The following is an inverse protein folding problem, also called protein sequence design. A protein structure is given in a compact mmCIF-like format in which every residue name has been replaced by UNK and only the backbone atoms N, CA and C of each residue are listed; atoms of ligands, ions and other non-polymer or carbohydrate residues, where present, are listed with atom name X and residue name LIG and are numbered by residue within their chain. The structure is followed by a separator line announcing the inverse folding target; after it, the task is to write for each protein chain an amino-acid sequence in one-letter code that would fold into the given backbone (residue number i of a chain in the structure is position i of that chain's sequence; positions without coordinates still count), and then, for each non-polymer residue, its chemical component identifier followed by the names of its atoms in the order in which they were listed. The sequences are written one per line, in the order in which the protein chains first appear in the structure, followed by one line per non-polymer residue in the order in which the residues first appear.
data_IF_115435377612
#
_entry.id   IF_115435377612
#
_cell.length_a   1.000
_cell.length_b   1.000
_cell.length_c   1.000
_cell.angle_alpha   90.00
_cell.angle_beta   90.00
_cell.angle_gamma   90.00
#
_symmetry.space_group_name_H-M   'P 1'
#
loop_
_entity.id
_entity.type
_entity.pdbx_description
1 polymer ?
#
# COMPACT_ATOMS: atom_id res chain seq x y z
N UNK A 1 -74.40 -63.36 -25.54
CA UNK A 1 -73.08 -62.49 -25.05
C UNK A 1 -73.56 -61.15 -24.78
N UNK A 2 -73.18 -60.85 -23.23
CA UNK A 2 -74.13 -59.92 -22.86
C UNK A 2 -73.96 -58.83 -23.75
N UNK A 3 -75.62 -57.66 -23.65
CA UNK A 3 -75.48 -56.51 -24.14
C UNK A 3 -74.28 -55.29 -23.32
N UNK A 4 -73.83 -54.68 -24.32
CA UNK A 4 -73.00 -53.32 -24.46
C UNK A 4 -74.09 -51.82 -23.58
N UNK A 5 -74.10 -52.11 -22.57
CA UNK A 5 -74.53 -50.82 -21.77
C UNK A 5 -73.69 -49.41 -22.50
N UNK A 6 -74.74 -48.84 -23.32
CA UNK A 6 -74.54 -47.82 -24.09
C UNK A 6 -75.20 -46.66 -22.91
N UNK A 7 -74.34 -45.69 -22.19
CA UNK A 7 -74.13 -44.85 -21.69
C UNK A 7 -75.22 -43.35 -22.28
N UNK A 8 -76.23 -43.10 -21.46
CA UNK A 8 -77.37 -41.95 -21.92
C UNK A 8 -76.56 -40.92 -22.64
N UNK A 9 -76.99 -39.92 -23.19
CA UNK A 9 -76.53 -38.73 -23.28
C UNK A 9 -76.22 -37.50 -22.09
N UNK A 10 -77.02 -37.85 -21.08
CA UNK A 10 -76.58 -36.86 -20.11
C UNK A 10 -75.84 -37.44 -18.81
N UNK A 11 -75.48 -39.08 -18.92
CA UNK A 11 -74.35 -39.60 -18.25
C UNK A 11 -73.08 -39.00 -19.06
N UNK A 12 -72.78 -38.68 -20.14
CA UNK A 12 -71.39 -38.17 -20.85
C UNK A 12 -71.17 -36.91 -20.12
N UNK A 13 -72.77 -35.91 -20.25
CA UNK A 13 -72.26 -34.59 -19.84
C UNK A 13 -72.09 -34.73 -19.02
N UNK A 14 -72.59 -35.22 -18.34
CA UNK A 14 -71.98 -35.21 -16.33
C UNK A 14 -70.57 -35.54 -16.18
N UNK A 15 -70.33 -37.06 -16.80
CA UNK A 15 -68.87 -37.89 -16.59
C UNK A 15 -67.73 -35.76 -16.80
N UNK A 16 -68.24 -35.54 -18.43
CA UNK A 16 -67.64 -35.10 -18.98
C UNK A 16 -67.31 -33.44 -17.95
N UNK A 17 -68.24 -33.03 -16.90
CA UNK A 17 -68.77 -31.84 -16.15
C UNK A 17 -67.90 -32.24 -14.66
N UNK A 18 -67.50 -33.63 -14.46
CA UNK A 18 -66.98 -34.13 -13.41
C UNK A 18 -65.19 -34.01 -13.65
N UNK A 19 -64.86 -34.30 -14.39
CA UNK A 19 -63.71 -34.66 -14.68
C UNK A 19 -62.85 -33.10 -15.37
N UNK A 20 -64.09 -32.08 -15.90
CA UNK A 20 -63.89 -30.49 -15.89
C UNK A 20 -63.24 -30.31 -14.38
N UNK A 21 -63.74 -30.32 -13.70
CA UNK A 21 -63.89 -30.36 -12.18
C UNK A 21 -62.85 -31.11 -11.73
N UNK A 22 -62.49 -32.22 -11.84
CA UNK A 22 -61.06 -32.58 -11.08
C UNK A 22 -59.82 -32.18 -11.82
N UNK A 23 -59.98 -31.81 -13.05
CA UNK A 23 -58.79 -30.76 -14.07
C UNK A 23 -58.40 -29.65 -13.25
N UNK A 24 -59.55 -28.93 -12.88
CA UNK A 24 -59.61 -27.60 -12.35
C UNK A 24 -59.02 -27.47 -11.39
N UNK A 25 -59.27 -28.54 -10.10
CA UNK A 25 -58.73 -28.62 -8.90
C UNK A 25 -57.52 -28.91 -8.94
N UNK A 26 -57.09 -29.95 -9.96
CA UNK A 26 -55.56 -30.20 -10.20
C UNK A 26 -54.98 -29.07 -10.48
N UNK A 27 -55.33 -28.51 -11.43
CA UNK A 27 -54.85 -27.14 -12.19
C UNK A 27 -54.33 -26.04 -10.75
N UNK A 28 -55.30 -26.15 -10.32
CA UNK A 28 -55.47 -25.19 -9.07
C UNK A 28 -54.59 -25.36 -7.73
N UNK A 29 -54.26 -26.64 -7.61
CA UNK A 29 -53.11 -27.67 -6.53
C UNK A 29 -51.99 -27.48 -6.96
N UNK A 30 -51.67 -27.23 -8.67
CA UNK A 30 -50.40 -27.14 -9.44
C UNK A 30 -50.24 -25.74 -9.40
N UNK A 31 -50.99 -24.90 -8.94
CA UNK A 31 -50.81 -23.37 -9.16
C UNK A 31 -49.99 -22.87 -8.32
N UNK A 32 -51.06 -23.34 -6.67
CA UNK A 32 -50.68 -22.99 -5.63
C UNK A 32 -49.67 -23.79 -5.02
N UNK A 33 -49.28 -24.72 -5.45
CA UNK A 33 -48.05 -25.55 -5.06
C UNK A 33 -46.55 -24.85 -6.00
N UNK A 34 -46.79 -24.41 -7.33
CA UNK A 34 -46.04 -23.64 -8.27
C UNK A 34 -46.19 -22.28 -7.39
N UNK A 35 -46.27 -21.58 -7.02
CA UNK A 35 -46.67 -20.10 -6.30
C UNK A 35 -45.98 -19.81 -4.76
N UNK A 36 -46.07 -21.59 -4.17
CA UNK A 36 -45.49 -21.42 -3.06
C UNK A 36 -43.70 -22.01 -3.48
N UNK A 37 -43.58 -23.30 -4.04
CA UNK A 37 -42.29 -23.13 -4.57
C UNK A 37 -41.50 -22.23 -5.49
N UNK A 38 -42.17 -20.99 -6.19
CA UNK A 38 -41.35 -19.92 -6.52
C UNK A 38 -41.26 -19.17 -5.32
N UNK A 39 -42.45 -18.74 -4.08
CA UNK A 39 -41.91 -17.75 -3.73
C UNK A 39 -40.94 -17.82 -2.36
N UNK A 40 -40.93 -19.75 -2.32
CA UNK A 40 -39.63 -20.69 -1.74
C UNK A 40 -38.70 -20.22 -1.54
N UNK A 41 -38.35 -20.70 -3.35
CA UNK A 41 -37.26 -20.32 -3.90
C UNK A 41 -36.73 -18.86 -3.87
N UNK A 42 -37.78 -17.89 -3.94
CA UNK A 42 -37.28 -16.23 -4.19
C UNK A 42 -36.85 -16.03 -2.61
N UNK A 43 -37.32 -16.35 -1.85
CA UNK A 43 -36.94 -16.40 -0.46
C UNK A 43 -35.93 -16.88 0.33
N UNK A 44 -35.32 -18.26 -0.19
CA UNK A 44 -34.41 -18.33 -0.04
C UNK A 44 -33.10 -17.75 -0.98
N UNK A 45 -33.42 -17.82 -2.40
CA UNK A 45 -32.74 -16.68 -2.85
C UNK A 45 -32.26 -15.68 -2.17
N UNK A 46 -33.02 -14.91 -1.33
CA UNK A 46 -33.10 -13.36 -1.20
C UNK A 46 -32.00 -13.74 0.03
N UNK A 47 -32.26 -14.78 1.08
CA UNK A 47 -31.16 -15.21 2.57
C UNK A 47 -29.99 -15.75 1.99
N UNK A 48 -29.69 -15.99 0.72
CA UNK A 48 -28.76 -16.45 0.59
C UNK A 48 -27.52 -15.39 0.16
N UNK A 49 -28.31 -14.21 -0.75
CA UNK A 49 -27.77 -13.47 -0.71
C UNK A 49 -27.30 -12.53 0.43
N UNK A 50 -28.37 -11.93 1.17
CA UNK A 50 -28.12 -11.49 2.64
C UNK A 50 -26.95 -12.20 3.57
N UNK A 51 -26.67 -13.87 3.46
CA UNK A 51 -25.92 -14.49 4.35
C UNK A 51 -24.64 -14.16 3.38
N UNK A 52 -24.34 -13.74 2.18
CA UNK A 52 -23.13 -13.69 1.81
C UNK A 52 -22.63 -12.34 2.01
N UNK A 53 -23.63 -11.28 1.63
CA UNK A 53 -23.06 -10.04 2.18
C UNK A 53 -22.87 -9.66 3.74
N UNK A 54 -23.67 -10.72 4.60
CA UNK A 54 -23.20 -10.34 6.07
C UNK A 54 -22.10 -11.19 5.87
N UNK A 55 -22.08 -12.00 5.33
CA UNK A 55 -20.21 -12.90 5.46
C UNK A 55 -19.54 -12.08 5.13
N UNK A 56 -19.12 -11.36 3.93
CA UNK A 56 -18.40 -10.07 3.27
C UNK A 56 -18.15 -9.32 4.30
N UNK A 57 -19.26 -8.87 4.67
CA UNK A 57 -19.11 -7.56 5.82
C UNK A 57 -18.15 -7.58 7.23
N UNK A 58 -18.95 -8.86 7.55
CA UNK A 58 -17.94 -10.08 8.69
C UNK A 58 -16.52 -10.04 8.72
N UNK A 59 -16.20 -10.94 7.35
CA UNK A 59 -14.65 -10.86 6.90
C UNK A 59 -14.00 -9.72 7.01
N UNK A 60 -14.96 -8.41 6.24
CA UNK A 60 -14.55 -7.19 6.21
C UNK A 60 -14.21 -6.64 7.57
N UNK A 61 -15.02 -7.03 8.73
CA UNK A 61 -14.22 -6.40 10.48
C UNK A 61 -13.16 -7.08 10.89
N UNK A 62 -12.44 -7.75 9.76
CA UNK A 62 -11.25 -8.32 10.94
C UNK A 62 -10.06 -7.92 9.83
N UNK A 63 -9.40 -6.34 10.71
CA UNK A 63 -8.29 -5.90 9.87
C UNK A 63 -7.20 -7.07 9.78
N UNK A 64 -6.79 -7.12 8.58
CA UNK A 64 -4.96 -7.75 9.02
C UNK A 64 -4.23 -7.61 10.08
N UNK A 65 -4.27 -6.11 10.51
CA UNK A 65 -3.54 -5.45 11.88
C UNK A 65 -4.11 -6.28 13.29
N UNK A 66 -5.78 -6.24 12.98
CA UNK A 66 -5.88 -6.67 14.53
C UNK A 66 -5.75 -8.37 14.55
N UNK A 67 -5.20 -9.02 13.45
CA UNK A 67 -4.71 -10.47 13.06
C UNK A 67 -3.34 -10.92 13.91
N UNK A 68 -2.49 -9.81 13.64
CA UNK A 68 -1.05 -9.68 13.68
C UNK A 68 -0.94 -9.93 15.26
N UNK A 69 0.01 -10.92 16.04
CA UNK A 69 0.50 -10.87 17.20
C UNK A 69 2.06 -10.99 17.40
N UNK A 70 2.91 -10.62 16.88
CA UNK A 70 3.88 -10.31 16.55
C UNK A 70 4.67 -9.28 17.05
N UNK A 71 6.04 -9.32 17.14
CA UNK A 71 6.59 -8.08 17.86
C UNK A 71 6.53 -6.82 17.30
N UNK A 72 6.19 -5.92 17.95
CA UNK A 72 6.31 -4.28 17.49
C UNK A 72 7.52 -3.46 17.76
N UNK A 73 8.37 -2.95 16.76
CA UNK A 73 9.05 -1.51 17.11
C UNK A 73 8.68 -0.67 17.93
N UNK A 74 9.13 -0.01 18.97
CA UNK A 74 8.58 0.68 19.94
C UNK A 74 8.35 2.04 19.45
N UNK A 75 9.24 2.87 18.42
CA UNK A 75 8.71 3.97 18.22
C UNK A 75 8.00 3.62 16.88
N UNK A 76 6.82 3.15 16.75
CA UNK A 76 5.77 1.95 15.42
C UNK A 76 4.78 1.99 15.63
N UNK A 77 3.77 2.64 15.26
CA UNK A 77 2.68 3.18 15.12
C UNK A 77 1.72 1.73 15.17
N UNK A 78 0.28 1.88 15.82
CA UNK A 78 -0.16 0.57 16.01
C UNK A 78 -0.66 -0.61 14.35
N UNK A 79 -0.93 1.22 13.46
CA UNK A 79 -1.08 0.61 12.03
C UNK A 79 0.43 0.61 10.91
N UNK A 80 1.53 0.16 11.59
CA UNK A 80 2.65 0.24 10.75
C UNK A 80 3.50 1.37 10.47
N UNK A 81 2.58 2.62 11.32
CA UNK A 81 3.60 3.68 10.90
C UNK A 81 4.99 4.25 11.52
N UNK A 82 5.25 4.79 11.04
CA UNK A 82 6.17 5.56 11.65
C UNK A 82 5.82 6.81 11.46
N UNK A 83 5.98 8.13 13.22
CA UNK A 83 5.84 8.83 12.56
C UNK A 83 7.05 9.83 13.12
N UNK A 84 7.32 11.06 12.96
CA UNK A 84 8.54 11.91 12.39
C UNK A 84 8.07 13.47 13.11
N UNK A 85 8.75 14.02 13.79
CA UNK A 85 8.50 15.31 14.52
C UNK A 85 9.82 16.37 13.87
N UNK A 86 9.72 17.67 14.52
CA UNK A 86 10.57 18.14 15.04
C UNK A 86 12.10 17.93 15.31
N UNK A 87 12.72 16.68 15.83
CA UNK A 87 13.75 16.01 16.35
C UNK A 87 14.16 15.19 15.28
N UNK A 88 13.39 15.12 14.52
CA UNK A 88 13.87 14.19 13.17
C UNK A 88 13.90 12.71 13.63
N UNK A 89 13.40 12.34 14.79
CA UNK A 89 13.65 10.64 15.44
C UNK A 89 11.86 9.95 15.16
N UNK A 90 11.86 8.43 14.95
CA UNK A 90 10.74 7.93 15.07
C UNK A 90 10.10 8.00 16.32
N UNK A 91 8.88 7.65 16.07
CA UNK A 91 7.78 7.72 17.52
C UNK A 91 7.67 9.42 17.89
N UNK A 92 8.03 10.50 17.11
CA UNK A 92 7.61 11.83 17.61
C UNK A 92 6.63 12.22 17.28
N UNK A 93 5.89 13.71 17.58
CA UNK A 93 4.57 13.75 17.64
C UNK A 93 4.85 15.41 17.18
N UNK A 94 4.32 16.46 16.32
CA UNK A 94 4.30 17.52 16.91
C UNK A 94 2.65 18.37 16.24
N UNK A 95 2.32 18.86 17.62
CA UNK A 95 1.34 18.96 17.76
C UNK A 95 0.57 20.62 16.91
N UNK A 96 -0.03 20.58 15.72
CA UNK A 96 -0.94 21.43 15.39
C UNK A 96 -0.18 21.54 14.21
N UNK A 97 0.40 20.51 13.76
CA UNK A 97 1.60 20.67 12.23
C UNK A 97 0.13 20.33 11.25
N UNK A 98 0.80 20.40 10.03
CA UNK A 98 0.25 19.21 8.92
C UNK A 98 0.20 18.01 8.86
N UNK A 99 -0.52 17.39 8.69
CA UNK A 99 -0.68 15.89 8.53
C UNK A 99 0.17 15.04 7.09
N UNK A 100 1.50 14.74 7.15
CA UNK A 100 1.57 13.92 5.81
C UNK A 100 2.24 12.48 6.08
N UNK A 101 0.86 12.28 4.88
CA UNK A 101 1.37 10.26 5.31
C UNK A 101 1.65 9.79 3.59
N UNK A 102 2.70 9.33 3.54
CA UNK A 102 3.26 8.80 2.42
C UNK A 102 3.17 7.33 2.71
N UNK A 103 2.45 6.61 1.59
CA UNK A 103 2.08 5.18 1.00
C UNK A 103 3.58 5.19 -0.14
N UNK A 104 4.41 4.39 0.70
CA UNK A 104 5.46 4.52 -0.22
C UNK A 104 6.24 2.89 -0.26
N UNK A 105 6.92 2.15 -1.61
CA UNK A 105 6.84 0.74 -1.37
C UNK A 105 8.71 0.86 -2.19
N UNK A 106 9.86 0.64 -1.50
CA UNK A 106 11.12 0.86 -1.59
C UNK A 106 11.56 0.58 -3.50
N UNK A 107 10.67 -0.53 -3.76
CA UNK A 107 11.02 -0.81 -4.97
C UNK A 107 9.91 -0.19 -6.61
N UNK A 108 9.30 0.50 -6.33
CA UNK A 108 8.49 1.71 -6.71
C UNK A 108 9.27 2.73 -7.67
N UNK A 109 9.24 2.84 -8.99
CA UNK A 109 10.05 3.87 -9.65
C UNK A 109 9.63 5.31 -9.22
N UNK A 110 8.20 5.53 -9.14
CA UNK A 110 7.39 6.52 -8.81
C UNK A 110 7.45 7.03 -7.41
N UNK A 111 7.79 6.18 -6.55
CA UNK A 111 8.54 6.34 -5.27
C UNK A 111 9.61 7.10 -5.26
N UNK A 112 10.09 6.53 -5.43
CA UNK A 112 11.58 7.15 -5.49
C UNK A 112 12.15 8.53 -6.31
N UNK A 113 10.60 8.45 -7.29
CA UNK A 113 10.67 9.94 -7.94
C UNK A 113 10.26 11.19 -7.16
N UNK A 114 9.17 10.80 -6.31
CA UNK A 114 8.69 11.37 -5.21
C UNK A 114 9.54 12.01 -4.40
N UNK A 115 10.49 10.83 -3.37
CA UNK A 115 11.41 10.96 -2.38
C UNK A 115 12.44 11.84 -3.42
N UNK A 116 12.73 11.77 -4.70
CA UNK A 116 13.75 12.61 -5.25
C UNK A 116 13.42 14.12 -5.30
N UNK A 117 12.42 14.44 -5.84
CA UNK A 117 11.79 15.73 -5.91
C UNK A 117 11.44 16.41 -4.48
N UNK A 118 10.73 15.74 -3.34
CA UNK A 118 10.27 15.94 -2.47
C UNK A 118 10.57 15.76 -1.05
N UNK A 119 11.78 14.66 -1.00
CA UNK A 119 12.29 13.63 0.35
C UNK A 119 13.08 15.30 1.20
N UNK A 120 13.75 16.15 0.50
CA UNK A 120 14.35 17.38 1.04
C UNK A 120 12.84 18.22 1.84
N UNK A 121 12.16 19.20 0.79
CA UNK A 121 11.34 19.81 1.46
C UNK A 121 10.68 19.01 2.70
N UNK A 122 10.30 17.69 2.67
CA UNK A 122 9.44 17.05 3.58
C UNK A 122 10.29 17.04 5.11
N UNK A 123 11.40 16.63 4.86
CA UNK A 123 12.35 16.41 5.65
C UNK A 123 12.32 18.10 6.65
N UNK A 124 12.75 18.94 5.11
CA UNK A 124 12.76 20.25 6.07
C UNK A 124 11.82 20.80 6.93
N UNK A 125 10.85 20.63 6.39
CA UNK A 125 9.34 21.12 6.80
C UNK A 125 9.14 20.43 8.28
N UNK A 126 9.55 18.92 8.38
CA UNK A 126 9.16 17.67 9.28
C UNK A 126 9.79 18.51 10.35
N UNK A 127 11.08 19.49 10.70
CA UNK A 127 11.91 19.69 11.16
C UNK A 127 12.23 21.05 12.18
N UNK A 128 10.96 21.85 11.25
CA UNK A 128 10.68 22.93 11.27
C UNK A 128 9.45 23.35 11.92
N UNK A 129 8.78 21.90 12.54
CA UNK A 129 7.14 21.92 13.05
C UNK A 129 6.19 22.34 11.82
N UNK A 130 6.76 22.74 10.61
CA UNK A 130 5.37 22.65 9.63
C UNK A 130 4.27 21.46 9.70
N UNK A 131 5.63 20.24 9.64
CA UNK A 131 4.92 18.87 8.95
C UNK A 131 4.71 17.66 10.19
N UNK A 132 4.09 17.14 10.19
CA UNK A 132 4.10 15.89 11.40
C UNK A 132 4.19 14.83 10.08
N UNK A 133 5.76 14.42 9.39
CA UNK A 133 5.53 12.83 8.73
C UNK A 133 5.42 11.78 9.17
N UNK A 134 4.51 11.22 8.49
CA UNK A 134 3.95 9.85 8.90
C UNK A 134 4.68 9.12 7.84
N UNK A 135 5.06 8.19 7.79
CA UNK A 135 5.59 7.22 6.75
C UNK A 135 4.82 5.89 6.98
N UNK A 136 4.77 5.58 5.60
CA UNK A 136 3.58 4.05 5.83
C UNK A 136 4.24 3.18 4.76
N UNK A 137 5.04 3.01 4.87
CA UNK A 137 6.21 2.30 4.47
C UNK A 137 5.07 1.07 3.93
N UNK A 138 4.82 0.50 2.76
CA UNK A 138 4.30 -0.96 2.26
C UNK A 138 5.49 -1.71 1.22
N UNK A 139 4.67 -3.18 1.04
CA UNK A 139 5.13 -4.03 0.02
C UNK A 139 4.38 -4.35 -1.03
N UNK A 140 3.55 -3.61 -1.57
CA UNK A 140 2.75 -3.93 -2.67
C UNK A 140 3.71 -4.47 -4.28
N UNK A 141 4.55 -4.51 -4.20
CA UNK A 141 5.28 -4.39 -5.20
C UNK A 141 6.41 -5.67 -4.78
N UNK A 142 6.12 -6.63 -3.66
CA UNK A 142 6.62 -7.48 -3.28
C UNK A 142 5.83 -9.32 -3.89
N UNK A 143 6.78 -9.58 -5.11
CA UNK A 143 6.30 -10.60 -5.77
C UNK A 143 6.74 -12.26 -5.04
N UNK A 144 7.33 -12.28 -4.36
CA UNK A 144 7.88 -13.22 -3.42
C UNK A 144 6.74 -14.25 -2.84
N UNK A 145 5.60 -14.25 -2.36
CA UNK A 145 4.41 -14.51 -2.38
C UNK A 145 4.89 -14.81 -0.72
N UNK A 146 5.79 -14.59 0.20
CA UNK A 146 6.23 -14.62 1.48
C UNK A 146 7.14 -13.55 2.19
N UNK A 147 6.80 -12.02 1.71
CA UNK A 147 7.40 -11.24 1.72
C UNK A 147 9.31 -11.14 2.20
N UNK A 148 9.58 -12.00 1.16
CA UNK A 148 11.21 -11.85 1.31
C UNK A 148 11.83 -11.09 0.42
N UNK A 149 11.23 -10.54 -0.80
CA UNK A 149 11.57 -9.02 -1.69
C UNK A 149 12.06 -8.37 -0.76
N UNK A 150 13.00 -7.17 -1.68
CA UNK A 150 13.64 -6.16 -1.05
C UNK A 150 12.60 -5.13 -0.57
N UNK A 151 11.84 -4.93 -1.31
CA UNK A 151 10.48 -4.19 -0.44
C UNK A 151 10.05 -4.38 0.71
N UNK A 152 9.87 -5.56 1.29
CA UNK A 152 9.97 -6.11 2.28
C UNK A 152 11.20 -5.57 3.33
N UNK A 153 12.01 -6.50 2.88
CA UNK A 153 13.43 -6.55 3.86
C UNK A 153 14.09 -4.92 4.15
N UNK A 154 13.78 -4.04 2.87
CA UNK A 154 13.81 -2.24 3.03
C UNK A 154 12.52 -2.04 4.53
N UNK A 155 11.69 -2.54 4.23
CA UNK A 155 10.41 -1.89 5.40
C UNK A 155 11.03 -2.62 6.99
N UNK A 156 11.44 -3.55 6.68
CA UNK A 156 12.35 -4.52 7.51
C UNK A 156 13.43 -3.59 8.64
N UNK A 157 14.25 -3.04 7.84
CA UNK A 157 15.57 -2.33 8.12
C UNK A 157 15.28 -1.08 8.61
N UNK A 158 14.06 -0.22 8.30
CA UNK A 158 13.65 0.65 8.70
C UNK A 158 12.63 1.00 9.99
N UNK A 159 12.07 0.10 9.84
CA UNK A 159 11.49 -0.54 11.53
C UNK A 159 12.25 -0.90 12.78
N UNK A 160 13.88 -1.65 11.62
CA UNK A 160 15.02 -1.47 12.81
C UNK A 160 15.61 -0.55 13.32
N UNK A 161 15.61 0.25 11.72
CA UNK A 161 16.10 1.73 12.63
C UNK A 161 15.01 3.02 13.51
N UNK A 162 13.79 2.94 13.05
CA UNK A 162 12.91 3.44 13.71
C UNK A 162 12.98 2.86 15.61
N UNK A 163 13.35 1.59 15.71
CA UNK A 163 13.27 0.87 16.94
C UNK A 163 14.70 1.15 17.97
N UNK A 164 16.32 0.89 17.19
CA UNK A 164 17.03 0.99 17.59
C UNK A 164 18.28 2.04 17.37
N UNK A 165 17.89 2.99 16.45
CA UNK A 165 18.61 4.30 16.34
C UNK A 165 17.53 5.37 15.33
N UNK A 166 16.52 6.20 16.45
CA UNK A 166 15.29 6.46 15.84
C UNK A 166 15.35 7.59 14.87
N UNK A 167 16.75 8.51 15.65
CA UNK A 167 17.18 9.79 15.16
C UNK A 167 17.74 10.08 13.47
N UNK A 168 17.93 8.43 13.10
CA UNK A 168 18.61 8.10 12.04
C UNK A 168 17.54 7.89 10.81
N UNK A 169 15.68 8.06 10.91
CA UNK A 169 15.36 7.22 10.27
C UNK A 169 14.91 7.99 8.99
N UNK A 170 14.81 9.22 8.86
CA UNK A 170 14.89 10.25 7.91
C UNK A 170 15.90 9.64 6.94
N UNK A 171 17.31 9.81 7.70
CA UNK A 171 18.24 9.52 6.26
C UNK A 171 18.07 7.90 5.75
N UNK A 172 17.61 6.83 6.77
CA UNK A 172 17.65 5.61 6.19
C UNK A 172 16.25 4.97 5.32
N UNK A 173 15.19 5.92 5.38
CA UNK A 173 14.77 6.04 4.58
C UNK A 173 15.26 6.54 2.70
N UNK A 174 15.41 7.60 2.93
CA UNK A 174 16.56 8.50 1.64
C UNK A 174 17.41 7.15 1.23
N UNK A 175 18.25 6.50 2.42
CA UNK A 175 19.45 5.60 1.60
C UNK A 175 18.78 4.30 1.35
N UNK A 176 18.15 3.68 1.55
CA UNK A 176 17.16 2.53 1.31
C UNK A 176 16.22 2.88 -0.50
N UNK A 177 15.73 3.77 -0.35
CA UNK A 177 15.63 4.10 -1.94
C UNK A 177 16.59 4.57 -2.11
N UNK A 178 17.83 4.96 -2.37
CA UNK A 178 19.10 4.94 -3.42
C UNK A 178 19.61 3.92 -3.27
N UNK A 179 19.76 2.72 -2.54
CA UNK A 179 19.88 1.75 -3.04
C UNK A 179 19.44 0.87 -3.38
N UNK A 180 17.88 0.93 -3.87
CA UNK A 180 17.27 0.15 -5.09
C UNK A 180 17.41 0.88 -6.20
N UNK A 181 17.41 1.95 -6.37
CA UNK A 181 17.83 2.82 -7.62
C UNK A 181 19.33 2.48 -8.18
N UNK A 182 20.44 2.68 -7.50
CA UNK A 182 21.49 2.27 -7.71
C UNK A 182 21.50 1.27 -7.86
N UNK A 183 21.01 -0.17 -7.87
CA UNK A 183 21.21 -1.47 -7.75
C UNK A 183 20.23 -1.86 -9.49
N UNK A 184 19.73 -0.40 -9.95
CA UNK A 184 18.76 -0.80 -10.94
C UNK A 184 19.28 -1.85 -12.24
N UNK A 185 20.25 -1.18 -12.51
CA UNK A 185 21.06 -2.20 -13.87
C UNK A 185 21.12 -3.43 -13.33
N UNK A 186 21.55 -4.04 -12.44
CA UNK A 186 21.78 -4.99 -11.81
C UNK A 186 20.23 -5.92 -11.84
N UNK A 187 19.61 -5.46 -10.91
CA UNK A 187 18.35 -6.05 -11.12
C UNK A 187 17.92 -6.24 -12.66
N UNK A 188 17.80 -5.20 -13.48
CA UNK A 188 17.22 -5.61 -14.64
C UNK A 188 17.56 -6.52 -15.70
N UNK A 189 19.22 -6.84 -15.21
CA UNK A 189 20.49 -7.67 -15.82
C UNK A 189 20.03 -8.81 -15.58
N UNK A 190 20.25 -8.80 -14.10
CA UNK A 190 20.02 -10.75 -13.71
C UNK A 190 18.90 -10.64 -12.53
N UNK A 191 17.99 -9.96 -12.22
CA UNK A 191 16.89 -10.01 -11.51
C UNK A 191 17.46 -10.39 -9.79
N UNK A 192 18.75 -9.60 -9.68
CA UNK A 192 19.36 -10.22 -8.16
C UNK A 192 18.48 -8.89 -7.72
N UNK A 193 18.78 -8.95 -6.66
CA UNK A 193 17.72 -7.26 -5.67
C UNK A 193 18.69 -7.74 -4.71
N UNK A 194 19.53 -6.15 -4.19
CA UNK A 194 19.49 -6.06 -2.97
C UNK A 194 19.40 -6.91 -1.76
N UNK A 195 20.95 -7.71 -1.26
CA UNK A 195 21.04 -8.58 -0.17
C UNK A 195 21.32 -8.36 1.05
N UNK A 196 20.69 -8.44 1.88
CA UNK A 196 20.48 -8.38 3.75
C UNK A 196 21.50 -7.68 4.32
N UNK A 197 23.05 -8.08 3.79
CA UNK A 197 24.10 -7.46 4.14
C UNK A 197 24.27 -6.21 3.23
N UNK A 198 23.89 -5.96 1.59
CA UNK A 198 24.02 -4.80 1.01
C UNK A 198 23.10 -3.78 1.70
N UNK A 199 21.75 -4.25 2.66
CA UNK A 199 20.83 -3.11 2.83
C UNK A 199 21.39 -3.12 4.66
N UNK A 200 22.08 -3.91 5.23
CA UNK A 200 22.91 -3.73 6.77
C UNK A 200 24.01 -2.46 6.24
N UNK A 201 24.98 -3.09 5.33
CA UNK A 201 26.19 -1.88 5.16
C UNK A 201 25.53 -0.63 4.56
N UNK A 202 24.72 -0.74 4.64
CA UNK A 202 24.02 0.84 3.54
C UNK A 202 23.44 1.68 4.82
N UNK A 203 22.94 1.20 5.79
CA UNK A 203 22.12 1.35 7.02
C UNK A 203 23.50 1.98 7.87
N UNK A 204 24.37 0.85 8.23
CA UNK A 204 26.10 1.29 9.31
C UNK A 204 26.46 2.29 8.38
N UNK A 205 26.84 2.58 6.70
CA UNK A 205 27.05 3.56 6.22
C UNK A 205 26.61 4.88 6.44
N UNK A 206 25.39 5.29 6.89
CA UNK A 206 24.64 6.35 7.57
C UNK A 206 24.55 6.50 8.92
N UNK A 207 25.39 5.24 9.49
CA UNK A 207 25.71 5.70 11.06
C UNK A 207 24.72 5.00 11.78
N UNK A 208 23.86 4.00 11.65
CA UNK A 208 23.75 3.18 12.32
C UNK A 208 24.34 2.30 13.02
N UNK A 209 24.11 1.69 13.99
CA UNK A 209 24.97 0.85 14.73
C UNK A 209 25.20 -0.10 14.11
N UNK A 210 26.61 -1.09 14.30
CA UNK A 210 26.18 -2.45 13.67
C UNK A 210 25.59 -3.51 14.69
N UNK A 211 25.05 -3.58 15.33
CA UNK A 211 24.29 -4.15 16.53
C UNK A 211 23.17 -3.98 15.72
N UNK A 212 22.92 -2.37 15.72
CA UNK A 212 21.12 -2.52 15.00
C UNK A 212 21.07 -2.63 14.09
N UNK A 213 21.96 -2.61 13.15
CA UNK A 213 21.66 -3.11 11.62
C UNK A 213 21.28 -4.19 11.59
N UNK A 214 22.50 -5.00 12.30
CA UNK A 214 22.68 -6.43 11.93
C UNK A 214 21.46 -7.50 12.45
N UNK A 215 20.44 -6.48 13.08
CA UNK A 215 19.18 -7.73 13.21
C UNK A 215 18.40 -8.18 12.49
N UNK A 216 18.50 -7.23 11.04
CA UNK A 216 17.58 -7.40 9.68
C UNK A 216 18.11 -8.77 9.71
N UNK A 217 19.01 -9.98 9.91
CA UNK A 217 19.37 -10.94 9.55
C UNK A 217 18.38 -11.97 10.28
N UNK A 218 17.62 -11.32 11.62
CA UNK A 218 16.85 -12.25 12.39
C UNK A 218 15.41 -12.34 11.53
N UNK A 219 15.01 -11.75 10.59
CA UNK A 219 13.64 -11.00 9.75
C UNK A 219 12.55 -10.78 11.21
N UNK A 220 13.08 -10.23 12.22
CA UNK A 220 11.83 -10.27 12.98
C UNK A 220 10.51 -10.13 12.87
N UNK A 221 10.65 -8.27 12.20
CA UNK A 221 9.21 -7.73 11.50
C UNK A 221 8.57 -7.88 10.40
N UNK A 222 9.16 -9.79 9.60
CA UNK A 222 9.10 -9.77 7.68
C UNK A 222 7.24 -10.08 8.42
N UNK A 223 6.49 -10.62 9.36
CA UNK A 223 5.01 -10.94 9.58
C UNK A 223 4.44 -9.43 9.61
N UNK A 224 4.88 -8.41 10.20
CA UNK A 224 4.62 -7.22 10.17
C UNK A 224 4.25 -6.52 9.48
N UNK A 225 5.43 -6.71 8.10
CA UNK A 225 5.81 -5.67 7.15
C UNK A 225 4.47 -6.62 5.94
N UNK A 226 4.17 -7.70 6.38
CA UNK A 226 2.87 -8.23 5.90
C UNK A 226 1.61 -7.95 6.07
N UNK A 227 1.48 -7.66 7.15
CA UNK A 227 0.02 -7.39 7.93
C UNK A 227 0.09 -6.18 7.63
N UNK A 228 0.90 -4.92 7.58
CA UNK A 228 1.01 -3.48 7.20
C UNK A 228 0.58 -3.49 5.80
N UNK A 229 0.93 -3.97 5.38
CA UNK A 229 1.02 -4.03 3.23
C UNK A 229 -1.00 -4.10 3.07
N UNK A 230 -0.83 -5.75 3.85
CA UNK A 230 -2.13 -5.85 3.43
C UNK A 230 -3.31 -5.53 4.15
N UNK A 231 -2.81 -4.45 5.67
CA UNK A 231 -3.70 -3.54 5.88
C UNK A 231 -4.33 -2.13 4.81
N UNK A 232 -2.94 -1.91 4.72
CA UNK A 232 -3.20 -0.52 3.86
C UNK A 232 -4.24 -0.77 2.55
N UNK A 233 -4.29 -2.33 2.02
CA UNK A 233 -4.61 -2.91 0.54
C UNK A 233 -6.05 -2.82 1.29
N UNK A 234 -6.56 -3.10 2.26
CA UNK A 234 -7.55 -3.70 2.92
C UNK A 234 -8.21 -1.98 3.19
N UNK A 235 -7.50 -0.69 3.82
CA UNK A 235 -8.15 0.30 3.55
C UNK A 235 -8.16 1.45 2.67
N UNK A 236 -7.78 0.29 0.81
CA UNK A 236 -8.15 1.21 -0.23
C UNK A 236 -7.15 1.78 -0.59
N UNK A 237 -5.54 1.62 -0.18
CA UNK A 237 -4.60 2.30 -0.56
C UNK A 237 -4.37 0.96 -1.88
N UNK A 238 -4.55 1.96 -3.11
CA UNK A 238 -4.57 0.82 -4.42
C UNK A 238 -2.95 0.68 -5.39
N UNK A 239 -2.46 1.95 -4.96
CA UNK A 239 -0.86 2.29 -5.45
C UNK A 239 0.10 2.69 -4.49
N UNK A 240 0.91 3.11 -5.78
CA UNK A 240 2.06 4.05 -4.48
C UNK A 240 2.78 4.86 -5.65
N UNK A 241 3.12 6.18 -5.41
CA UNK A 241 3.22 6.50 -4.06
C UNK A 241 1.60 6.94 -3.86
N UNK A 242 1.49 6.59 -3.08
CA UNK A 242 -0.20 7.94 -2.29
C UNK A 242 0.09 8.29 -1.52
N UNK A 243 0.11 9.71 -1.27
CA UNK A 243 -0.07 11.18 -0.84
C UNK A 243 -0.94 11.56 -0.08
N UNK A 244 -0.74 12.02 1.23
CA UNK A 244 -2.39 12.41 2.11
C UNK A 244 -1.58 13.47 3.25
N UNK A 245 -2.50 14.70 2.37
CA UNK A 245 -2.17 15.87 3.57
C UNK A 245 -3.47 16.06 3.97
N UNK A 246 -3.58 15.97 5.58
CA UNK A 246 -5.00 16.51 6.15
C UNK A 246 -6.02 15.69 5.65
N UNK A 247 -5.76 14.06 5.44
CA UNK A 247 -7.09 13.35 5.41
C UNK A 247 -7.40 13.57 3.59
N UNK A 248 -6.88 14.48 2.88
CA UNK A 248 -6.93 14.60 1.33
C UNK A 248 -5.74 13.94 0.35
N UNK A 249 -6.36 12.87 -0.31
CA UNK A 249 -5.42 12.52 -1.42
C UNK A 249 -4.47 13.70 -2.22
N UNK A 250 -3.41 13.97 -1.72
CA UNK A 250 -2.28 14.69 -3.18
C UNK A 250 -2.02 14.25 -3.91
N UNK A 251 -1.90 14.02 -5.52
CA UNK A 251 -1.97 13.95 -6.85
C UNK A 251 -1.45 14.87 -7.81
N UNK A 252 -1.68 16.03 -7.53
CA UNK A 252 -0.93 16.65 -8.35
C UNK A 252 0.15 17.35 -8.14
N UNK A 253 1.00 17.13 -9.51
CA UNK A 253 2.51 18.04 -10.01
C UNK A 253 3.27 17.19 -8.44
N UNK A 254 2.94 15.93 -8.03
CA UNK A 254 3.78 15.46 -6.84
C UNK A 254 5.66 14.58 -7.30
N UNK A 255 5.59 14.93 -8.49
CA UNK A 255 7.27 14.47 -9.04
C UNK A 255 7.78 15.98 -9.22
N UNK A 256 7.52 17.40 -9.20
CA UNK A 256 7.81 18.18 -9.10
C UNK A 256 8.41 18.68 -8.19
N UNK A 257 9.61 19.19 -7.92
CA UNK A 257 10.50 19.56 -6.95
C UNK A 257 10.08 21.02 -6.33
N UNK A 258 9.64 21.41 -5.20
CA UNK A 258 9.11 22.36 -4.84
C UNK A 258 7.58 22.35 -4.23
N UNK A 259 6.57 21.54 -5.72
CA UNK A 259 5.72 21.12 -5.21
C UNK A 259 4.93 21.04 -4.05
N UNK A 260 5.49 20.50 -3.40
CA UNK A 260 5.05 19.99 -1.85
C UNK A 260 5.33 21.18 -1.14
N UNK A 261 6.52 21.56 -1.22
CA UNK A 261 6.65 23.06 -0.22
C UNK A 261 5.55 24.10 -0.67
N UNK A 262 5.16 24.26 -1.99
CA UNK A 262 4.30 25.27 -1.96
C UNK A 262 2.90 24.33 -1.88
N UNK A 263 2.32 23.53 -1.60
CA UNK A 263 0.59 22.97 -0.97
C UNK A 263 0.83 22.85 0.39
N UNK A 264 1.90 22.83 0.97
CA UNK A 264 2.10 22.69 2.34
C UNK A 264 1.88 24.29 3.32
N UNK A 265 2.62 24.96 2.16
CA UNK A 265 3.43 26.30 3.07
C UNK A 265 2.38 27.32 2.23
N UNK A 266 1.90 27.05 0.78
CA UNK A 266 1.04 28.64 0.25
C UNK A 266 2.25 28.99 -0.52
N UNK A 267 3.59 28.90 -0.74
CA UNK A 267 4.96 29.70 -1.01
C UNK A 267 5.61 28.94 -2.13
N UNK A 268 6.11 29.40 -3.25
CA UNK A 268 7.10 28.81 -4.07
C UNK A 268 8.27 29.02 -3.24
N UNK A 269 9.07 27.65 -3.65
CA UNK A 269 10.06 27.23 -2.85
C UNK A 269 11.17 28.15 -3.37
N UNK A 270 11.80 28.75 -2.44
CA UNK A 270 12.43 29.68 -2.88
C UNK A 270 14.34 28.73 -2.79
N UNK A 271 14.96 28.61 -4.03
CA UNK A 271 16.02 27.90 -4.08
C UNK A 271 17.11 28.03 -3.22
N UNK A 272 17.30 27.27 -2.11
CA UNK A 272 18.14 27.28 -1.36
C UNK A 272 19.13 26.88 -2.16
N UNK A 273 20.33 27.93 -2.26
CA UNK A 273 21.27 28.04 -3.56
C UNK A 273 22.28 26.86 -2.78
N UNK A 274 22.49 25.64 -3.22
CA UNK A 274 24.00 24.49 -3.35
C UNK A 274 25.16 25.35 -3.62
N UNK A 275 25.26 26.75 -3.00
CA UNK A 275 26.73 27.07 -2.73
C UNK A 275 27.76 26.14 -1.84
N UNK A 276 28.59 25.31 -2.60
CA UNK A 276 29.15 24.34 -1.58
C UNK A 276 30.19 23.44 -2.65
N UNK A 277 29.77 23.81 -3.95
CA UNK A 277 30.42 22.60 -5.07
C UNK A 277 31.04 23.96 -6.08
N UNK A 278 32.01 24.77 -5.93
CA UNK A 278 32.67 25.67 -6.52
C UNK A 278 33.75 24.76 -7.29
N UNK A 279 33.57 24.00 -7.99
CA UNK A 279 34.77 23.52 -8.80
C UNK A 279 35.08 25.18 -9.37
N UNK A 280 36.65 24.90 -9.21
CA UNK A 280 37.24 26.37 -9.96
C UNK A 280 37.54 25.81 -11.71
N UNK A 281 36.86 25.78 -12.75
CA UNK A 281 36.97 26.15 -14.26
C UNK A 281 38.50 26.65 -14.19
N UNK A 282 39.59 26.26 -15.01
CA UNK A 282 40.82 26.39 -15.84
C UNK A 282 40.41 27.33 -16.60
N UNK A 283 40.42 28.81 -16.31
CA UNK A 283 40.52 29.37 -17.48
C UNK A 283 42.18 29.93 -18.05
N UNK A 284 42.44 29.63 -19.12
CA UNK A 284 43.39 30.08 -19.96
C UNK A 284 44.85 29.86 -19.77
N UNK A 285 45.76 29.20 -20.80
CA UNK A 285 46.48 29.84 -21.58
C UNK A 285 46.73 29.13 -22.62
N UNK A 286 46.15 29.60 -24.16
CA UNK A 286 46.89 29.32 -25.36
C UNK A 286 47.68 30.45 -26.00
N UNK A 287 48.73 30.70 -26.37
CA UNK A 287 49.64 31.08 -26.90
C UNK A 287 51.58 31.36 -26.26
N UNK A 288 52.15 30.34 -27.12
CA UNK A 288 53.15 30.61 -28.01
C UNK A 288 54.13 31.45 -28.60
N UNK A 289 54.91 30.44 -28.99
CA UNK A 289 56.50 31.40 -29.30
C UNK A 289 57.48 31.51 -28.18
N UNK A 290 58.84 31.54 -28.19
CA UNK A 290 59.43 31.35 -28.99
C UNK A 290 61.45 31.11 -28.07
N UNK A 291 62.03 30.35 -28.56
CA UNK A 291 63.59 30.73 -28.43
C UNK A 291 64.20 30.41 -27.39
N UNK A 292 65.67 29.53 -27.69
CA UNK A 292 66.74 29.65 -27.50
C UNK A 292 67.40 29.22 -26.12
N UNK A 293 68.12 28.26 -26.39
CA UNK A 293 69.83 28.09 -25.50
C UNK A 293 70.47 27.84 -24.91
N UNK A 294 71.28 26.89 -24.93
CA UNK A 294 72.52 26.18 -24.80
C UNK A 294 72.36 26.39 -22.89
N UNK A 295 73.55 25.55 -22.11
CA UNK A 295 73.88 25.51 -20.96
C UNK A 295 73.96 23.78 -20.30
#
# INVERSE_FOLDING_TARGET
MANKDRQTAAQRREAARERARQLKLEQERRARRNKILTIAAIVAGVALVVGVIGYIVYQGTKSPMDEYDGPMPENVESDGSINVGTDGAAGSATDGATRVEVYADFTCHYCADFEEANGADLNELTLDGTVQYNMRPIAFLDSSGDFSGYASRAIEGLYIVADGAPELVLQANTALFSLWTDNLEEIQSTGQQPTDQQIIDTLVGIGVPEDVAGQLEDHEYQELVDAVTNQAASDGISGTPTIVIDDEEWVEDRYTPGALWERITGEARTETSTDGAESPSEESASQGAETSSEG
#
